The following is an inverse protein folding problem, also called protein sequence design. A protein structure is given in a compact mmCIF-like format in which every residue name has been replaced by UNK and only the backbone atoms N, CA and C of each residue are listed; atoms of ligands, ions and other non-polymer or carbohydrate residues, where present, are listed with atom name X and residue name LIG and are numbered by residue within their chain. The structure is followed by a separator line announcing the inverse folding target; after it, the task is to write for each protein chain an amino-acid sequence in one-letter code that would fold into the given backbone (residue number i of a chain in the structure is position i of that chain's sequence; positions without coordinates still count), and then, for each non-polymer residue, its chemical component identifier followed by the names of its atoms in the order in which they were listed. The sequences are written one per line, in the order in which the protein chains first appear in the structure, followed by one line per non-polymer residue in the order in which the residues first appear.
data_IF_144090678065
#
_entry.id   IF_144090678065
#
_cell.length_a   1.000
_cell.length_b   1.000
_cell.length_c   1.000
_cell.angle_alpha   90.00
_cell.angle_beta   90.00
_cell.angle_gamma   90.00
#
_symmetry.space_group_name_H-M   'P 1'
#
loop_
_entity.id
_entity.type
_entity.pdbx_description
1 polymer ?
#
# COMPACT_ATOMS: atom_id res chain seq x y z
N UNK A 1 -30.26 13.46 43.77
CA UNK A 1 -29.32 14.05 44.24
C UNK A 1 -29.79 15.54 45.01
N UNK A 2 -28.67 15.28 46.25
CA UNK A 2 -29.11 16.39 47.02
C UNK A 2 -28.48 17.68 46.46
N UNK A 3 -29.09 18.74 46.38
CA UNK A 3 -28.44 20.13 46.11
C UNK A 3 -26.86 20.48 47.00
N UNK A 4 -26.86 20.10 47.43
CA UNK A 4 -25.15 19.90 48.33
C UNK A 4 -24.29 19.31 47.71
N UNK A 5 -24.37 18.48 46.63
CA UNK A 5 -23.75 17.08 46.34
C UNK A 5 -23.53 17.80 44.25
N UNK A 6 -24.46 18.93 43.96
CA UNK A 6 -24.84 19.52 43.06
C UNK A 6 -23.65 20.79 43.02
N UNK A 7 -24.01 21.43 44.06
CA UNK A 7 -23.44 22.58 44.72
C UNK A 7 -21.71 22.46 44.33
N UNK A 8 -21.08 21.21 45.49
CA UNK A 8 -19.94 20.98 46.08
C UNK A 8 -19.25 20.65 44.20
N UNK A 9 -19.79 20.16 43.16
CA UNK A 9 -19.38 19.36 41.99
C UNK A 9 -19.22 20.94 41.05
N UNK A 10 -19.86 21.93 41.39
CA UNK A 10 -19.62 23.49 40.69
C UNK A 10 -18.92 23.77 41.18
N UNK A 11 -18.60 23.86 42.08
CA UNK A 11 -17.39 24.59 43.10
C UNK A 11 -16.00 23.58 42.37
N UNK A 12 -15.91 22.40 42.43
CA UNK A 12 -15.34 21.96 42.01
C UNK A 12 -14.74 21.96 40.89
N UNK A 13 -15.31 22.29 39.91
CA UNK A 13 -15.42 22.66 38.29
C UNK A 13 -14.74 23.58 38.47
N UNK A 14 -15.35 24.45 39.17
CA UNK A 14 -14.57 26.12 38.61
C UNK A 14 -13.34 26.41 39.22
N UNK A 15 -12.72 25.37 40.46
CA UNK A 15 -11.47 25.53 40.76
C UNK A 15 -10.81 24.93 40.07
N UNK A 16 -10.65 23.62 39.23
CA UNK A 16 -10.33 22.86 38.36
C UNK A 16 -9.90 24.07 36.90
N UNK A 17 -10.93 24.41 36.70
CA UNK A 17 -11.20 25.33 35.78
C UNK A 17 -9.80 26.59 35.80
N UNK A 18 -9.91 27.22 36.94
CA UNK A 18 -8.79 28.31 37.52
C UNK A 18 -7.48 27.51 37.23
N UNK A 19 -6.99 26.65 37.45
CA UNK A 19 -6.10 26.07 37.91
C UNK A 19 -5.62 25.82 36.96
N UNK A 20 -5.92 25.63 35.90
CA UNK A 20 -6.03 24.93 34.09
C UNK A 20 -5.83 26.70 33.85
N UNK A 21 -6.52 27.19 33.50
CA UNK A 21 -6.16 28.52 32.97
C UNK A 21 -5.46 29.34 33.72
N UNK A 22 -5.31 29.83 35.06
CA UNK A 22 -4.61 30.92 35.15
C UNK A 22 -2.99 30.47 35.10
N UNK A 23 -2.74 29.42 35.43
CA UNK A 23 -0.80 29.30 34.93
C UNK A 23 -0.77 29.65 33.04
N UNK A 24 -1.71 28.77 32.27
CA UNK A 24 -1.95 29.51 30.58
C UNK A 24 -2.01 31.14 30.59
N UNK A 25 -2.59 32.33 31.23
CA UNK A 25 -2.96 33.55 31.59
C UNK A 25 -1.56 33.99 32.03
N UNK A 26 -1.32 33.68 32.64
CA UNK A 26 0.24 34.31 33.79
C UNK A 26 1.55 34.24 32.46
N UNK A 27 1.44 32.99 32.01
CA UNK A 27 3.21 33.12 31.03
C UNK A 27 2.87 33.59 29.81
N UNK A 28 1.42 34.43 29.74
CA UNK A 28 1.32 35.46 28.78
C UNK A 28 1.60 34.45 27.24
N UNK A 29 1.24 32.97 27.17
CA UNK A 29 1.61 32.05 26.25
C UNK A 29 0.80 31.86 24.69
N UNK A 30 -0.32 32.65 25.26
CA UNK A 30 -1.24 32.70 24.08
C UNK A 30 -1.53 34.34 23.83
N UNK A 31 -1.55 34.23 22.52
CA UNK A 31 -1.89 35.82 21.93
C UNK A 31 -3.30 35.89 21.49
N UNK A 32 -4.20 34.68 22.05
CA UNK A 32 -5.61 34.86 21.53
C UNK A 32 -6.10 34.88 22.85
N UNK A 33 -6.15 36.18 23.32
CA UNK A 33 -6.84 37.35 24.58
C UNK A 33 -8.51 36.96 24.02
N UNK A 34 -9.01 36.79 22.89
CA UNK A 34 -10.01 36.77 22.87
C UNK A 34 -10.68 35.71 23.31
N UNK A 35 -10.08 34.49 23.31
CA UNK A 35 -10.21 32.82 23.84
C UNK A 35 -10.39 33.21 25.15
N UNK A 36 -9.01 33.43 25.86
CA UNK A 36 -9.31 33.78 27.20
C UNK A 36 -10.36 34.71 27.85
N UNK A 37 -10.51 35.86 27.39
CA UNK A 37 -11.42 36.76 27.55
C UNK A 37 -12.95 36.15 27.25
N UNK A 38 -13.45 35.52 26.31
CA UNK A 38 -14.31 34.36 26.42
C UNK A 38 -14.55 33.55 27.39
N UNK A 39 -13.67 32.75 27.77
CA UNK A 39 -13.84 31.92 28.62
C UNK A 39 -13.70 32.24 29.96
N UNK A 40 -13.07 33.48 30.50
CA UNK A 40 -13.13 34.22 31.41
C UNK A 40 -14.44 34.98 31.98
N UNK A 41 -14.72 35.62 30.81
CA UNK A 41 -16.07 36.25 30.49
C UNK A 41 -17.20 35.48 31.12
N UNK A 42 -16.76 34.46 30.88
CA UNK A 42 -18.17 32.99 30.91
C UNK A 42 -18.13 32.98 32.36
N UNK A 43 -16.63 32.39 33.04
CA UNK A 43 -16.30 31.59 34.44
C UNK A 43 -16.89 32.80 35.56
N UNK A 44 -16.74 34.51 35.17
CA UNK A 44 -17.13 35.45 35.68
C UNK A 44 -18.68 35.47 36.34
N UNK A 45 -19.23 34.91 35.08
CA UNK A 45 -20.81 34.90 35.03
C UNK A 45 -21.37 33.41 35.59
N UNK A 46 -21.67 33.88 36.89
CA UNK A 46 -22.12 32.75 38.37
C UNK A 46 -23.14 32.02 38.07
N UNK A 47 -23.57 31.94 36.79
CA UNK A 47 -24.95 31.13 36.63
C UNK A 47 -24.71 30.20 35.45
N UNK A 48 -24.01 29.81 35.31
CA UNK A 48 -23.53 28.46 34.34
C UNK A 48 -23.35 27.22 34.56
N UNK A 49 -24.42 26.66 34.08
CA UNK A 49 -24.65 25.43 34.14
C UNK A 49 -23.23 24.50 33.20
N UNK A 50 -23.03 23.33 33.71
CA UNK A 50 -21.73 22.45 33.60
C UNK A 50 -21.58 22.05 31.48
N UNK A 51 -23.60 21.79 31.25
CA UNK A 51 -23.56 22.06 30.14
C UNK A 51 -22.98 23.35 29.00
N UNK A 52 -22.84 24.29 29.39
CA UNK A 52 -22.55 25.40 29.14
C UNK A 52 -21.11 25.67 28.90
N UNK A 53 -19.93 24.96 29.65
CA UNK A 53 -18.72 25.19 30.08
C UNK A 53 -18.47 24.62 28.75
N UNK A 54 -19.14 22.61 28.90
CA UNK A 54 -18.51 21.91 27.83
C UNK A 54 -18.83 22.48 26.21
N UNK A 55 -19.67 23.06 26.43
CA UNK A 55 -20.02 23.89 24.87
C UNK A 55 -18.83 24.91 24.47
N UNK A 56 -18.76 25.71 25.50
CA UNK A 56 -17.64 26.54 24.81
C UNK A 56 -15.55 26.39 25.26
N UNK A 57 -15.33 24.69 25.75
CA UNK A 57 -14.54 23.97 25.77
C UNK A 57 -14.39 23.17 23.91
N UNK A 58 -15.31 22.53 23.74
CA UNK A 58 -15.77 21.92 22.77
C UNK A 58 -15.54 23.06 21.16
N UNK A 59 -16.31 23.85 21.04
CA UNK A 59 -16.22 25.03 20.66
C UNK A 59 -14.68 25.91 20.04
N UNK A 60 -14.13 25.58 21.12
CA UNK A 60 -12.69 26.19 20.94
C UNK A 60 -11.76 25.25 20.47
N UNK A 61 -12.33 23.63 20.79
CA UNK A 61 -12.35 22.88 19.87
C UNK A 61 -12.06 22.71 18.45
N UNK A 62 -13.32 22.99 18.34
CA UNK A 62 -13.40 23.19 16.95
C UNK A 62 -12.78 24.13 15.98
N UNK A 63 -12.18 25.22 16.82
CA UNK A 63 -11.66 26.63 16.60
C UNK A 63 -9.76 25.94 16.52
N UNK A 64 -9.51 25.19 16.70
CA UNK A 64 -7.70 24.89 17.04
C UNK A 64 -7.06 25.06 15.69
N UNK A 65 -7.80 24.66 14.57
CA UNK A 65 -6.77 25.70 13.46
C UNK A 65 -7.12 27.13 13.02
N UNK A 66 -7.99 27.88 13.63
CA UNK A 66 -7.99 29.60 13.87
C UNK A 66 -7.12 30.17 15.11
N UNK A 67 -7.28 29.46 15.84
CA UNK A 67 -6.68 29.65 17.25
C UNK A 67 -4.91 29.24 17.50
N UNK A 68 -4.59 27.91 16.92
CA UNK A 68 -3.59 27.54 16.58
C UNK A 68 -2.46 27.39 18.40
N UNK A 69 -3.22 27.09 19.14
CA UNK A 69 -2.44 27.11 20.61
C UNK A 69 -1.82 26.17 20.81
N UNK A 70 -0.40 26.20 21.98
CA UNK A 70 0.63 24.75 21.72
C UNK A 70 -0.64 23.59 22.30
N UNK A 71 0.50 22.87 21.53
CA UNK A 71 -0.13 20.97 21.64
C UNK A 71 -0.24 21.09 23.60
N UNK A 72 0.73 21.17 24.57
CA UNK A 72 0.41 20.92 25.56
C UNK A 72 -0.58 21.73 26.33
N UNK A 73 -0.84 23.03 26.08
CA UNK A 73 -2.31 22.99 26.30
C UNK A 73 -3.43 22.94 25.70
N UNK A 74 -4.13 22.45 24.65
CA UNK A 74 -4.83 21.55 24.30
C UNK A 74 -5.22 20.47 24.97
N UNK A 75 -3.90 19.56 24.94
CA UNK A 75 -3.96 18.34 25.76
C UNK A 75 -3.94 18.86 27.83
N UNK A 76 -3.88 19.61 28.27
CA UNK A 76 -4.25 19.96 29.39
C UNK A 76 -5.84 20.23 29.12
N UNK A 77 -6.26 21.30 28.20
CA UNK A 77 -7.96 21.37 28.11
C UNK A 77 -8.66 20.25 28.32
N UNK A 78 -8.09 19.27 26.79
CA UNK A 78 -8.94 17.78 26.88
C UNK A 78 -8.78 16.97 27.92
N UNK A 79 -7.59 17.03 28.78
CA UNK A 79 -7.33 16.10 30.44
C UNK A 79 -8.41 16.75 31.56
N UNK A 80 -8.65 18.04 31.36
CA UNK A 80 -9.82 18.87 32.27
C UNK A 80 -10.87 18.86 31.58
N UNK A 81 -11.42 18.13 30.23
CA UNK A 81 -12.88 18.21 29.75
C UNK A 81 -12.86 17.45 28.82
N UNK A 82 -12.63 15.95 29.20
CA UNK A 82 -12.85 14.74 27.91
C UNK A 82 -14.14 14.98 27.44
N UNK A 83 -14.93 15.32 27.70
CA UNK A 83 -16.56 15.05 27.50
C UNK A 83 -16.55 15.86 25.82
N UNK A 84 -15.73 16.82 26.26
CA UNK A 84 -15.88 17.85 24.86
C UNK A 84 -15.73 17.11 23.33
N UNK A 85 -14.69 16.60 23.69
CA UNK A 85 -14.12 15.45 22.70
C UNK A 85 -15.41 14.62 22.12
N UNK A 86 -16.67 14.23 22.55
CA UNK A 86 -18.05 13.62 22.22
C UNK A 86 -19.06 14.99 21.57
N UNK A 87 -18.68 15.75 21.82
CA UNK A 87 -19.76 17.41 21.18
C UNK A 87 -19.46 17.10 19.82
N UNK A 88 -20.59 17.28 19.16
CA UNK A 88 -20.66 17.28 17.33
C UNK A 88 -21.39 18.71 17.41
N UNK A 89 -20.47 19.15 16.50
CA UNK A 89 -21.16 20.40 16.00
C UNK A 89 -22.27 20.17 14.88
N UNK A 90 -22.80 21.78 14.34
CA UNK A 90 -23.63 21.54 13.82
C UNK A 90 -24.12 20.84 12.43
N UNK A 91 -23.03 20.38 11.94
CA UNK A 91 -22.97 19.38 10.99
C UNK A 91 -22.82 18.21 11.13
N UNK A 92 -22.49 17.78 12.47
CA UNK A 92 -22.69 16.37 13.11
C UNK A 92 -21.35 15.55 13.23
N UNK A 93 -20.42 16.41 13.47
CA UNK A 93 -18.81 16.14 13.39
C UNK A 93 -18.14 16.55 14.93
N UNK A 94 -17.60 15.69 15.27
CA UNK A 94 -16.10 15.77 16.26
C UNK A 94 -15.06 16.31 16.10
N UNK A 95 -14.53 17.14 16.61
CA UNK A 95 -13.54 17.94 16.86
C UNK A 95 -12.35 17.77 16.00
N UNK A 96 -12.06 16.70 16.89
CA UNK A 96 -10.70 15.53 15.26
C UNK A 96 -11.39 16.20 14.02
N UNK A 97 -12.49 15.49 13.70
CA UNK A 97 -12.63 15.17 12.48
C UNK A 97 -13.20 16.77 11.17
N UNK A 98 -13.10 17.79 12.47
CA UNK A 98 -13.16 19.18 11.82
C UNK A 98 -11.71 19.45 11.42
N UNK A 99 -10.71 19.11 12.13
CA UNK A 99 -9.56 19.52 11.77
C UNK A 99 -9.04 18.87 10.61
N UNK A 100 -9.67 17.88 9.51
CA UNK A 100 -9.28 16.99 8.28
C UNK A 100 -10.23 18.00 7.21
N UNK A 101 -11.39 18.52 7.31
CA UNK A 101 -12.21 19.44 6.64
C UNK A 101 -11.54 20.77 6.08
N UNK A 102 -11.39 21.37 7.05
CA UNK A 102 -10.96 22.88 6.58
C UNK A 102 -9.35 23.39 5.61
N UNK A 103 -8.71 22.36 5.56
CA UNK A 103 -6.93 22.51 5.71
C UNK A 103 -7.19 24.05 4.11
N UNK A 104 -8.20 24.00 3.47
CA UNK A 104 -8.18 24.82 2.36
C UNK A 104 -7.69 26.39 2.54
N UNK A 105 -8.22 26.88 3.97
CA UNK A 105 -7.89 27.80 4.12
C UNK A 105 -6.76 28.41 4.86
N UNK A 106 -6.12 30.16 4.74
CA UNK A 106 -4.72 30.79 4.46
C UNK A 106 -4.38 30.77 6.02
N UNK A 107 -5.04 29.91 7.21
CA UNK A 107 -4.80 29.70 8.53
C UNK A 107 -3.82 29.04 9.32
N UNK A 108 -3.32 28.10 8.48
CA UNK A 108 -2.14 26.94 8.92
C UNK A 108 -3.40 25.87 9.00
N UNK A 109 -2.36 24.25 9.48
CA UNK A 109 -3.71 22.75 9.65
C UNK A 109 -3.51 22.90 10.77
N UNK A 110 -4.72 22.65 10.95
CA UNK A 110 -4.89 21.89 12.89
C UNK A 110 -4.76 20.48 12.26
N UNK A 111 -4.11 19.96 11.65
CA UNK A 111 -3.98 18.56 11.83
C UNK A 111 -2.79 17.73 12.70
N UNK A 112 -1.74 19.18 12.77
CA UNK A 112 -0.99 18.69 14.54
C UNK A 112 -1.98 18.07 15.68
N UNK A 113 -3.05 18.28 15.95
CA UNK A 113 -3.39 18.41 17.18
C UNK A 113 -4.61 17.10 16.75
N UNK A 114 -4.34 16.42 15.44
CA UNK A 114 -5.38 15.11 15.27
C UNK A 114 -4.64 14.17 16.61
N UNK A 115 -3.27 14.23 16.57
CA UNK A 115 -2.75 12.82 17.48
C UNK A 115 -3.01 13.42 19.36
N UNK A 116 -3.03 14.19 19.31
CA UNK A 116 -2.75 14.86 20.78
C UNK A 116 -4.46 14.54 21.05
N UNK A 117 -5.72 14.84 20.32
CA UNK A 117 -6.88 14.64 20.64
C UNK A 117 -7.57 13.20 20.33
N UNK A 118 -7.14 12.54 19.91
CA UNK A 118 -6.93 11.19 19.75
C UNK A 118 -6.39 10.20 20.82
N UNK A 119 -5.32 10.36 21.74
CA UNK A 119 -4.69 9.95 22.44
C UNK A 119 -5.43 10.12 23.53
N UNK A 120 -5.79 11.64 23.75
CA UNK A 120 -6.63 11.98 25.23
C UNK A 120 -7.94 11.63 25.47
N UNK A 121 -8.04 11.23 23.68
CA UNK A 121 -9.70 10.70 23.80
C UNK A 121 -9.76 9.38 23.98
N UNK A 122 -8.69 8.21 23.98
CA UNK A 122 -8.35 7.11 24.44
C UNK A 122 -8.46 7.28 25.63
N UNK A 123 -7.33 7.76 26.20
CA UNK A 123 -7.04 7.44 27.71
C UNK A 123 -8.31 8.24 29.09
N UNK A 124 -9.20 8.79 27.80
CA UNK A 124 -10.41 9.23 28.78
C UNK A 124 -11.83 8.51 28.50
N UNK A 125 -11.23 7.52 27.74
CA UNK A 125 -12.76 6.67 27.29
C UNK A 125 -13.83 7.43 26.01
N UNK A 126 -13.52 8.50 25.39
CA UNK A 126 -14.15 9.64 24.63
C UNK A 126 -14.02 9.50 23.49
N UNK A 127 -14.98 10.43 22.47
CA UNK A 127 -14.43 10.71 20.89
C UNK A 127 -15.44 9.22 20.38
N UNK A 128 -16.49 9.09 20.28
CA UNK A 128 -17.62 8.14 19.89
C UNK A 128 -16.70 6.94 19.62
N UNK A 129 -17.08 5.56 18.47
CA UNK A 129 -16.75 4.22 18.65
C UNK A 129 -15.27 3.55 18.65
N UNK A 130 -15.40 2.73 19.13
CA UNK A 130 -13.99 2.20 19.53
C UNK A 130 -13.29 2.63 20.63
N UNK A 131 -13.43 3.87 20.77
CA UNK A 131 -12.91 4.36 22.09
C UNK A 131 -11.37 4.99 21.56
N UNK A 132 -11.34 5.35 20.36
CA UNK A 132 -10.07 5.83 19.68
C UNK A 132 -10.26 6.92 19.44
N UNK A 133 -10.74 8.25 20.30
CA UNK A 133 -10.36 10.09 20.18
C UNK A 133 -11.18 10.42 19.00
N UNK A 134 -12.52 9.61 18.70
CA UNK A 134 -12.96 10.61 17.11
C UNK A 134 -12.20 9.62 16.58
N UNK A 135 -11.59 8.80 15.81
CA UNK A 135 -10.70 8.58 14.47
C UNK A 135 -11.56 7.93 13.90
N UNK A 136 -12.36 6.91 14.21
CA UNK A 136 -12.86 6.16 13.22
C UNK A 136 -14.49 6.45 13.17
N UNK A 137 -14.74 7.59 14.30
CA UNK A 137 -16.16 8.17 13.55
C UNK A 137 -16.16 8.82 12.05
N UNK A 138 -16.97 7.89 11.73
CA UNK A 138 -17.79 8.34 10.62
C UNK A 138 -19.19 9.15 10.59
N UNK A 139 -18.58 10.45 9.59
CA UNK A 139 -19.07 11.15 9.44
C UNK A 139 -19.09 11.71 7.58
N UNK A 140 -19.99 12.37 6.99
CA UNK A 140 -19.71 12.50 5.48
C UNK A 140 -19.54 11.68 5.20
N UNK A 141 -19.21 10.32 4.71
CA UNK A 141 -19.23 9.11 4.18
C UNK A 141 -17.66 8.88 3.82
N UNK A 142 -17.01 9.06 5.16
CA UNK A 142 -15.62 9.26 5.89
C UNK A 142 -15.22 9.01 7.21
N UNK A 143 -14.15 8.19 7.84
CA UNK A 143 -13.58 8.83 9.36
C UNK A 143 -12.03 10.18 8.81
N UNK A 144 -11.81 10.22 9.94
CA UNK A 144 -10.69 10.90 10.10
C UNK A 144 -9.48 10.59 9.42
N UNK A 145 -9.23 9.04 9.83
CA UNK A 145 -7.93 9.00 8.99
C UNK A 145 -8.41 8.54 7.14
N UNK A 146 -9.28 8.18 6.34
CA UNK A 146 -9.54 8.01 5.24
C UNK A 146 -9.80 9.13 4.81
N UNK A 147 -10.28 10.53 5.79
CA UNK A 147 -9.77 12.10 5.06
C UNK A 147 -8.40 12.06 5.11
N UNK A 148 -7.42 11.97 6.11
CA UNK A 148 -6.17 12.16 6.05
C UNK A 148 -5.28 11.25 5.02
N UNK A 149 -6.12 10.13 4.60
CA UNK A 149 -5.10 9.22 3.36
C UNK A 149 -5.74 10.12 1.84
N UNK A 150 -7.33 10.61 1.95
CA UNK A 150 -7.86 11.38 0.67
C UNK A 150 -7.44 12.83 0.23
N UNK A 151 -7.57 13.25 1.26
CA UNK A 151 -7.71 14.95 1.24
C UNK A 151 -6.25 15.37 1.25
N UNK A 152 -6.11 16.53 0.42
CA UNK A 152 -4.67 17.20 0.52
C UNK A 152 -5.42 18.65 -0.15
N UNK A 153 -5.54 19.59 0.93
CA UNK A 153 -6.12 21.07 1.03
C UNK A 153 -4.85 22.11 1.44
N UNK A 154 -3.45 21.55 1.94
CA UNK A 154 -2.47 22.48 2.33
C UNK A 154 -1.31 21.52 2.29
N UNK A 155 -0.21 22.15 2.34
CA UNK A 155 1.40 21.91 2.53
C UNK A 155 0.83 20.14 2.50
N UNK A 156 1.51 19.15 2.04
CA UNK A 156 1.66 17.62 1.76
C UNK A 156 2.04 16.61 2.94
N UNK A 157 2.88 17.88 4.12
CA UNK A 157 4.10 17.18 4.80
C UNK A 157 2.74 17.27 6.18
N UNK A 158 1.68 17.95 6.39
CA UNK A 158 1.33 18.25 7.68
C UNK A 158 0.28 16.60 8.02
N UNK A 159 -0.37 16.21 6.72
CA UNK A 159 -1.07 15.38 7.14
C UNK A 159 -0.10 14.12 7.26
N UNK A 160 0.34 13.78 6.46
CA UNK A 160 1.80 12.46 6.42
C UNK A 160 2.15 12.53 7.75
N UNK A 161 2.81 13.32 8.33
CA UNK A 161 3.03 13.73 9.87
C UNK A 161 1.95 13.52 10.55
N UNK A 162 1.33 13.65 10.79
CA UNK A 162 -0.80 13.47 11.66
C UNK A 162 -0.58 11.75 11.38
N UNK A 163 -0.05 11.11 10.11
CA UNK A 163 0.21 9.98 10.13
C UNK A 163 1.08 9.26 10.99
N UNK A 164 1.77 9.52 10.77
CA UNK A 164 3.58 9.21 11.04
C UNK A 164 2.93 8.98 12.66
N UNK A 165 2.45 10.57 13.44
CA UNK A 165 2.43 10.34 14.82
C UNK A 165 1.19 9.32 14.82
N UNK A 166 0.42 8.94 14.80
CA UNK A 166 -0.72 8.22 14.79
C UNK A 166 -0.37 6.76 14.75
N UNK A 167 0.41 6.49 13.89
CA UNK A 167 1.56 5.08 14.06
C UNK A 167 2.46 4.97 15.18
N UNK A 168 3.06 5.83 15.88
CA UNK A 168 3.94 6.27 16.64
C UNK A 168 3.61 5.77 17.84
N UNK A 169 2.09 7.04 18.11
CA UNK A 169 1.12 6.18 19.09
C UNK A 169 0.56 5.00 19.59
N UNK A 170 0.71 4.13 18.15
CA UNK A 170 -0.23 2.57 18.39
C UNK A 170 -1.85 2.85 18.02
N UNK A 171 -2.11 4.32 17.30
CA UNK A 171 -3.46 4.60 17.13
C UNK A 171 -4.01 4.01 16.08
N UNK A 172 -2.77 4.87 14.74
CA UNK A 172 -2.97 3.71 13.26
C UNK A 172 -2.53 2.24 13.46
N UNK A 173 -3.29 1.29 12.78
CA UNK A 173 -3.32 -0.17 13.27
C UNK A 173 -2.93 -0.60 11.60
N UNK A 174 -2.02 -1.65 11.36
CA UNK A 174 -2.12 -2.23 10.19
C UNK A 174 -3.31 -3.04 9.90
N UNK A 175 -4.13 -3.51 10.55
CA UNK A 175 -5.61 -3.65 9.87
C UNK A 175 -6.19 -2.22 9.78
N UNK A 176 -6.12 -1.48 10.01
CA UNK A 176 -6.81 0.01 9.49
C UNK A 176 -6.58 0.02 7.93
N UNK A 177 -5.44 -0.23 7.79
CA UNK A 177 -4.84 0.17 6.14
C UNK A 177 -5.86 -0.51 5.49
N UNK A 178 -6.08 -1.78 5.72
CA UNK A 178 -7.02 -2.85 4.76
C UNK A 178 -8.35 -2.88 5.28
N UNK A 179 -9.07 -2.43 6.09
CA UNK A 179 -10.76 -2.49 6.97
C UNK A 179 -11.11 -1.28 6.38
N UNK A 180 -10.29 -0.41 6.64
CA UNK A 180 -11.05 1.30 6.18
C UNK A 180 -9.74 1.57 4.92
N UNK A 181 -9.60 0.66 3.93
CA UNK A 181 -9.28 1.26 2.39
C UNK A 181 -8.70 2.31 2.22
N UNK A 182 -7.43 2.50 3.36
CA UNK A 182 -6.72 3.90 3.51
C UNK A 182 -5.85 4.18 1.79
N UNK A 183 -5.24 2.58 1.94
CA UNK A 183 -4.50 2.70 0.22
C UNK A 183 -5.19 3.02 -0.55
N UNK A 184 -6.91 2.46 -0.99
CA UNK A 184 -7.69 3.33 -2.01
C UNK A 184 -7.77 5.05 -1.70
N UNK A 185 -8.33 5.57 -0.76
CA UNK A 185 -8.20 6.74 -0.63
C UNK A 185 -6.95 7.61 -0.73
N UNK A 186 -6.06 6.59 -0.55
CA UNK A 186 -4.54 7.88 -1.13
C UNK A 186 -4.03 7.14 -2.11
N UNK A 187 -4.79 6.73 -3.20
CA UNK A 187 -4.29 6.43 -4.68
C UNK A 187 -4.91 7.36 -5.33
N UNK A 188 -6.54 7.78 -4.96
CA UNK A 188 -7.48 8.64 -5.67
C UNK A 188 -7.47 10.02 -5.32
N UNK A 189 -6.52 10.80 -4.43
CA UNK A 189 -6.15 12.29 -3.89
C UNK A 189 -5.11 12.66 -5.38
N UNK A 190 -5.51 14.08 -5.61
CA UNK A 190 -4.03 14.52 -6.36
C UNK A 190 -2.95 14.48 -5.78
N UNK A 191 -2.41 14.72 -4.34
CA UNK A 191 -1.29 15.12 -3.67
C UNK A 191 -1.48 14.18 -2.40
N UNK A 192 -1.97 12.57 -2.73
CA UNK A 192 -1.77 11.39 -1.54
C UNK A 192 -0.29 10.49 -1.94
N UNK A 193 0.39 10.83 -2.92
CA UNK A 193 1.29 9.68 -3.38
C UNK A 193 2.25 9.41 -1.79
N UNK A 194 2.83 10.15 -1.16
CA UNK A 194 3.62 9.66 -0.06
C UNK A 194 2.53 8.91 0.90
N UNK A 195 1.69 9.43 1.04
CA UNK A 195 0.49 8.72 2.18
C UNK A 195 1.01 7.57 1.44
N UNK A 196 0.73 6.90 0.19
CA UNK A 196 0.42 5.34 -0.61
C UNK A 196 1.49 5.18 -0.42
N UNK A 197 2.84 5.66 -0.64
CA UNK A 197 3.92 4.84 0.13
C UNK A 197 4.28 4.57 1.39
N UNK A 198 3.90 5.61 2.12
CA UNK A 198 3.85 5.65 3.85
C UNK A 198 2.86 4.43 4.17
N UNK A 199 1.85 3.78 3.46
CA UNK A 199 1.23 2.89 3.48
C UNK A 199 1.63 1.55 2.96
N UNK A 200 2.18 1.54 2.11
CA UNK A 200 2.64 0.26 1.85
C UNK A 200 4.05 -0.19 2.82
N UNK A 201 4.91 0.62 2.85
CA UNK A 201 5.65 0.19 3.19
C UNK A 201 5.87 0.54 5.06
N UNK A 202 4.67 0.49 5.60
CA UNK A 202 3.62 -0.07 6.76
C UNK A 202 3.49 -1.16 6.37
N UNK A 203 2.33 -1.71 5.74
CA UNK A 203 1.63 -3.29 5.60
C UNK A 203 1.79 -3.24 3.80
N UNK A 204 2.64 -4.00 3.64
CA UNK A 204 3.23 -4.22 1.68
C UNK A 204 1.74 -5.33 1.37
N UNK A 205 1.28 -6.23 2.52
CA UNK A 205 0.53 -7.29 2.35
C UNK A 205 -1.13 -6.43 2.15
N UNK A 206 -1.01 -5.06 2.15
CA UNK A 206 -2.22 -4.78 2.07
C UNK A 206 -2.72 -4.45 0.58
N UNK A 207 -1.61 -4.60 -0.40
CA UNK A 207 -1.57 -4.09 -1.36
C UNK A 207 -2.81 -5.20 -2.23
N UNK A 208 -2.50 -6.76 -1.96
CA UNK A 208 -3.28 -8.35 -2.26
C UNK A 208 -5.06 -7.98 -1.56
N UNK A 209 -4.40 -7.69 -0.07
CA UNK A 209 -5.84 -8.25 1.06
C UNK A 209 -6.52 -7.03 1.01
N UNK A 210 -6.47 -5.74 0.36
CA UNK A 210 -7.29 -4.66 0.47
C UNK A 210 -8.08 -5.02 -0.63
N UNK A 211 -10.18 -4.93 -0.34
CA UNK A 211 -10.78 -5.05 -1.62
C UNK A 211 -11.97 -3.71 -1.19
N UNK A 212 -12.03 -3.23 -2.12
CA UNK A 212 -13.57 -2.09 -2.13
C UNK A 212 -14.24 -2.55 -2.46
N UNK A 213 -15.38 -2.47 -1.95
CA UNK A 213 -16.59 -2.99 -1.93
C UNK A 213 -16.75 -5.00 -2.67
N UNK A 214 -15.59 -5.55 -2.18
CA UNK A 214 -15.81 -6.85 -2.39
C UNK A 214 -14.43 -7.33 -3.71
N UNK A 215 -13.97 -6.22 -4.22
CA UNK A 215 -13.26 -6.25 -5.62
C UNK A 215 -11.77 -6.06 -5.42
N UNK A 216 -11.17 -6.54 -6.17
CA UNK A 216 -9.73 -5.84 -4.91
C UNK A 216 -8.87 -4.81 -5.79
N UNK A 217 -8.29 -4.15 -4.69
CA UNK A 217 -7.25 -2.87 -4.70
C UNK A 217 -7.64 -2.30 -6.38
N UNK A 218 -6.51 -2.69 -6.94
CA UNK A 218 -6.52 -2.40 -8.29
C UNK A 218 -7.25 -2.29 -9.09
N UNK A 219 -8.23 -3.09 -8.73
CA UNK A 219 -9.89 -3.11 -10.13
C UNK A 219 -10.53 -1.65 -9.43
N UNK A 220 -10.47 -1.44 -7.90
CA UNK A 220 -11.18 -0.50 -7.46
C UNK A 220 -10.48 1.02 -7.86
N UNK A 221 -9.41 0.81 -8.34
CA UNK A 221 -8.65 2.51 -8.63
C UNK A 221 -8.69 2.38 -10.52
N UNK A 222 -9.07 1.46 -10.45
CA UNK A 222 -9.30 1.10 -12.52
C UNK A 222 -11.05 1.90 -12.98
N UNK A 223 -11.70 0.98 -12.00
CA UNK A 223 -12.89 1.66 -12.09
C UNK A 223 -13.74 2.74 -11.31
N UNK A 224 -13.19 3.47 -10.65
CA UNK A 224 -13.23 4.23 -9.72
C UNK A 224 -14.08 4.97 -10.29
N UNK A 225 -14.58 6.33 -10.54
CA UNK A 225 -15.34 6.92 -11.17
C UNK A 225 -14.97 8.77 -10.19
N UNK A 226 -14.92 9.30 -11.00
CA UNK A 226 -14.14 11.21 -11.06
C UNK A 226 -15.80 11.37 -11.24
N UNK A 227 -16.06 12.07 -10.55
CA UNK A 227 -17.49 13.40 -10.78
C UNK A 227 -16.75 14.52 -11.63
N UNK A 228 -17.62 14.16 -12.68
CA UNK A 228 -17.26 15.61 -14.08
C UNK A 228 -17.22 16.29 -13.42
N UNK A 229 -17.38 17.63 -12.29
CA UNK A 229 -16.81 18.72 -12.39
C UNK A 229 -16.36 19.27 -11.27
N UNK A 230 -15.21 18.13 -10.55
CA UNK A 230 -14.07 18.86 -9.65
C UNK A 230 -12.88 18.77 -10.41
N UNK A 231 -12.44 18.90 -11.32
CA UNK A 231 -10.74 19.26 -12.14
C UNK A 231 -10.08 18.58 -11.69
N UNK A 232 -10.29 17.36 -10.69
CA UNK A 232 -9.54 16.24 -10.12
C UNK A 232 -8.63 15.58 -11.49
N UNK A 233 -7.49 15.46 -10.74
CA UNK A 233 -6.76 14.01 -11.52
C UNK A 233 -7.40 12.92 -11.86
N UNK A 234 -6.99 12.79 -13.73
CA UNK A 234 -8.09 11.80 -14.24
C UNK A 234 -7.50 10.23 -13.83
N UNK A 235 -8.60 9.37 -13.81
CA UNK A 235 -8.08 8.14 -12.95
C UNK A 235 -7.04 7.25 -13.60
N UNK A 236 -7.04 7.55 -14.74
CA UNK A 236 -5.57 7.16 -15.47
C UNK A 236 -4.07 7.54 -14.57
N UNK A 237 -4.24 8.44 -13.79
CA UNK A 237 -3.07 9.22 -13.03
C UNK A 237 -3.09 7.89 -11.83
N UNK A 238 -4.18 7.81 -11.27
CA UNK A 238 -4.29 7.02 -10.05
C UNK A 238 -4.06 5.67 -9.84
N UNK A 239 -4.00 5.14 -11.34
CA UNK A 239 -3.82 4.04 -12.13
C UNK A 239 -2.67 3.96 -12.37
N UNK A 240 -1.67 4.90 -12.91
CA UNK A 240 -0.27 5.20 -13.04
C UNK A 240 0.54 5.50 -11.71
N UNK A 241 -0.32 5.74 -10.81
CA UNK A 241 0.66 6.03 -9.45
C UNK A 241 0.10 4.59 -8.62
N UNK A 242 -0.59 4.16 -8.99
CA UNK A 242 -0.99 2.76 -8.15
C UNK A 242 0.38 1.76 -8.73
N UNK A 243 0.27 1.34 -10.02
CA UNK A 243 1.54 0.83 -10.67
C UNK A 243 2.70 0.87 -9.94
N UNK A 244 2.99 2.34 -9.99
CA UNK A 244 4.77 2.99 -10.12
C UNK A 244 5.46 2.62 -8.76
N UNK A 245 4.44 2.46 -7.47
CA UNK A 245 4.69 1.89 -6.00
C UNK A 245 4.25 0.32 -5.79
N UNK A 246 3.39 0.09 -6.40
CA UNK A 246 2.88 -1.34 -6.27
C UNK A 246 3.41 -2.30 -6.54
N UNK A 247 4.29 -2.48 -8.36
CA UNK A 247 4.69 -3.07 -8.62
C UNK A 247 6.43 -3.61 -8.05
N UNK A 248 7.16 -2.62 -7.81
CA UNK A 248 8.02 -3.01 -7.18
C UNK A 248 7.73 -3.71 -5.99
N UNK A 249 6.84 -4.04 -5.13
CA UNK A 249 6.85 -5.16 -4.41
C UNK A 249 5.73 -6.30 -4.88
N UNK A 250 5.04 -6.49 -5.77
CA UNK A 250 4.07 -7.96 -5.88
C UNK A 250 3.87 -7.42 -7.93
N UNK A 251 4.65 -8.19 -8.10
CA UNK A 251 5.33 -8.01 -10.06
C UNK A 251 3.71 -8.67 -10.33
N UNK A 252 2.66 -9.64 -9.46
CA UNK A 252 1.39 -10.04 -10.61
C UNK A 252 0.14 -8.91 -10.33
N UNK A 253 0.32 -8.06 -9.38
CA UNK A 253 -0.87 -7.25 -8.82
C UNK A 253 -1.40 -6.63 -10.87
N UNK A 254 -1.47 -6.57 -12.08
CA UNK A 254 -1.98 -6.31 -13.17
C UNK A 254 -2.46 -7.78 -13.37
N UNK A 255 -2.16 -8.86 -12.96
CA UNK A 255 -2.60 -9.90 -13.26
C UNK A 255 -4.28 -10.85 -12.47
N UNK A 256 -3.41 -10.11 -11.46
CA UNK A 256 -5.26 -10.21 -10.49
C UNK A 256 -6.47 -10.00 -10.73
N UNK A 257 -7.22 -11.06 -10.45
CA UNK A 257 -8.38 -11.37 -11.31
C UNK A 257 -9.33 -10.74 -10.01
N UNK A 258 -10.74 -10.21 -11.21
CA UNK A 258 -12.15 -10.16 -10.36
C UNK A 258 -12.45 -11.34 -10.29
N UNK A 259 -13.74 -11.10 -9.76
CA UNK A 259 -15.34 -12.25 -9.55
C UNK A 259 -15.34 -12.49 -10.69
N UNK A 260 -14.90 -11.69 -11.99
CA UNK A 260 -15.70 -12.41 -13.26
C UNK A 260 -14.63 -13.09 -14.09
N UNK A 261 -13.23 -13.15 -13.25
CA UNK A 261 -12.02 -13.65 -13.82
C UNK A 261 -11.26 -13.03 -14.94
N UNK A 262 -11.96 -11.67 -14.63
CA UNK A 262 -11.11 -10.83 -15.68
C UNK A 262 -9.69 -10.42 -15.27
N UNK A 263 -8.67 -9.91 -15.71
CA UNK A 263 -7.71 -9.52 -14.69
C UNK A 263 -7.62 -7.80 -14.84
N UNK A 264 -6.79 -7.40 -13.90
CA UNK A 264 -6.42 -6.03 -13.96
C UNK A 264 -6.11 -5.09 -15.17
N UNK A 265 -5.21 -5.97 -15.87
CA UNK A 265 -4.95 -5.43 -17.15
C UNK A 265 -6.21 -5.65 -17.79
N UNK A 266 -7.19 -6.60 -18.18
CA UNK A 266 -8.28 -6.73 -19.18
C UNK A 266 -9.33 -5.49 -18.54
N UNK A 267 -9.63 -5.09 -17.76
CA UNK A 267 -10.21 -4.18 -17.31
C UNK A 267 -9.21 -2.75 -17.39
N UNK A 268 -8.20 -2.31 -17.04
CA UNK A 268 -7.88 -1.29 -17.68
C UNK A 268 -7.85 -1.11 -19.02
N UNK A 269 -7.50 -2.15 -20.08
CA UNK A 269 -7.76 -1.78 -21.77
C UNK A 269 -9.05 -1.69 -21.84
N UNK A 270 -10.17 -1.99 -21.18
CA UNK A 270 -11.55 -2.38 -21.48
C UNK A 270 -12.05 -0.73 -21.05
N UNK A 271 -11.43 -0.21 -20.13
CA UNK A 271 -11.97 1.08 -19.47
C UNK A 271 -11.16 2.51 -20.31
N UNK A 272 -9.79 2.47 -20.83
CA UNK A 272 -9.17 3.72 -20.87
C UNK A 272 -8.69 3.45 -22.09
N UNK A 273 -8.73 1.96 -23.25
CA UNK A 273 -8.25 1.67 -24.32
C UNK A 273 -7.06 1.14 -24.00
N UNK A 274 -6.66 0.17 -25.32
CA UNK A 274 -5.28 -0.63 -25.23
C UNK A 274 -3.94 0.26 -25.18
N UNK A 275 -4.25 1.38 -26.16
CA UNK A 275 -2.99 2.33 -26.42
C UNK A 275 -2.75 3.08 -25.36
N UNK A 276 -3.72 3.64 -24.56
CA UNK A 276 -3.70 4.72 -23.55
C UNK A 276 -3.06 3.51 -22.43
N UNK A 277 -3.29 2.55 -21.92
CA UNK A 277 -3.02 1.89 -20.94
C UNK A 277 -1.46 1.29 -20.80
N UNK A 278 -1.38 0.68 -22.50
CA UNK A 278 0.10 0.76 -22.87
C UNK A 278 1.31 1.54 -22.81
N UNK A 279 0.50 2.92 -22.95
CA UNK A 279 1.22 4.28 -22.48
C UNK A 279 2.39 4.63 -21.31
N UNK A 280 0.98 3.95 -20.62
CA UNK A 280 0.98 4.15 -18.76
C UNK A 280 2.00 3.25 -18.35
N UNK A 281 1.69 1.93 -18.95
CA UNK A 281 2.51 0.46 -18.36
C UNK A 281 3.90 1.34 -19.11
N UNK A 282 4.32 1.28 -20.10
CA UNK A 282 5.77 1.59 -20.56
C UNK A 282 6.09 2.88 -19.81
N UNK A 283 5.82 4.03 -19.23
CA UNK A 283 6.23 4.84 -18.67
C UNK A 283 6.36 4.40 -17.26
N UNK A 284 5.85 3.47 -16.21
CA UNK A 284 5.70 2.89 -15.38
C UNK A 284 6.88 2.10 -15.28
N UNK A 285 7.33 0.74 -16.35
CA UNK A 285 8.41 -0.53 -16.58
C UNK A 285 9.49 0.55 -17.10
N UNK A 286 9.85 1.73 -17.84
CA UNK A 286 11.05 1.95 -17.85
C UNK A 286 11.12 3.17 -16.93
N UNK A 287 11.46 2.92 -15.93
CA UNK A 287 11.50 3.37 -14.65
C UNK A 287 13.22 3.10 -14.11
N UNK A 288 13.93 3.58 -13.23
CA UNK A 288 15.63 3.31 -12.89
C UNK A 288 15.64 2.13 -12.36
N UNK A 289 14.23 0.94 -11.88
CA UNK A 289 14.59 -0.10 -11.66
C UNK A 289 14.09 -1.51 -13.12
N UNK A 290 14.55 -2.22 -13.40
CA UNK A 290 14.22 -2.74 -14.57
C UNK A 290 13.33 -4.00 -13.48
N UNK A 291 11.76 -4.17 -14.79
CA UNK A 291 10.85 -5.10 -14.06
C UNK A 291 10.80 -6.27 -14.98
N UNK A 292 10.86 -7.59 -14.72
CA UNK A 292 10.74 -8.47 -15.85
C UNK A 292 9.57 -8.41 -15.92
N UNK A 293 8.52 -7.63 -16.05
CA UNK A 293 6.94 -8.20 -16.72
C UNK A 293 6.67 -9.14 -17.70
N UNK A 294 7.88 -9.11 -18.68
CA UNK A 294 7.52 -10.84 -19.93
C UNK A 294 7.11 -11.58 -19.08
N UNK A 295 8.02 -12.73 -18.30
CA UNK A 295 8.14 -13.67 -17.52
C UNK A 295 6.15 -13.81 -16.61
N UNK A 296 5.64 -12.75 -15.96
CA UNK A 296 4.65 -12.61 -15.62
C UNK A 296 3.45 -12.84 -16.96
N UNK A 297 3.64 -11.58 -17.66
CA UNK A 297 2.62 -11.99 -18.54
C UNK A 297 2.59 -12.76 -19.39
N UNK A 298 3.35 -14.06 -19.63
CA UNK A 298 3.55 -15.15 -20.26
C UNK A 298 3.02 -16.10 -18.96
N UNK A 299 3.34 -16.05 -17.96
CA UNK A 299 2.91 -17.03 -16.68
C UNK A 299 1.49 -16.55 -16.65
N UNK A 300 0.66 -15.72 -16.95
CA UNK A 300 -0.63 -14.89 -16.28
C UNK A 300 -1.47 -14.50 -17.23
N UNK A 301 -1.09 -13.77 -18.33
CA UNK A 301 -1.68 -13.82 -19.35
C UNK A 301 -1.00 -13.59 -21.01
N UNK A 302 -0.60 -14.87 -21.26
CA UNK A 302 -0.24 -15.14 -22.45
C UNK A 302 -0.58 -14.25 -23.83
N UNK A 303 -1.81 -13.73 -24.13
CA UNK A 303 -2.76 -13.26 -24.62
C UNK A 303 -2.15 -12.29 -25.68
N UNK A 304 -1.26 -11.66 -24.07
CA UNK A 304 -0.71 -9.80 -24.22
C UNK A 304 0.52 -9.97 -24.71
N UNK A 305 1.11 -11.40 -24.56
CA UNK A 305 2.88 -10.94 -24.38
C UNK A 305 3.40 -10.30 -26.26
N UNK A 306 2.85 -10.28 -27.39
CA UNK A 306 2.83 -9.64 -28.43
C UNK A 306 2.92 -7.78 -28.37
N UNK A 307 1.61 -7.98 -27.60
CA UNK A 307 1.50 -6.46 -27.28
C UNK A 307 2.18 -5.75 -25.96
N UNK A 308 2.83 -6.54 -25.19
CA UNK A 308 4.00 -5.94 -24.11
C UNK A 308 5.24 -5.84 -25.18
N UNK A 309 5.35 -7.27 -25.74
CA UNK A 309 6.73 -6.79 -26.91
C UNK A 309 7.24 -5.45 -27.73
N UNK A 310 5.91 -5.31 -28.36
CA UNK A 310 5.98 -4.38 -29.28
C UNK A 310 5.85 -2.59 -28.32
N UNK A 311 5.58 -2.86 -26.99
CA UNK A 311 5.72 -1.60 -26.30
C UNK A 311 6.82 -1.23 -25.59
N UNK A 312 7.05 -2.36 -24.83
CA UNK A 312 8.29 -2.22 -24.36
C UNK A 312 9.14 -3.42 -24.62
N UNK A 313 9.96 -2.80 -25.49
CA UNK A 313 10.69 -4.07 -25.96
C UNK A 313 12.14 -4.67 -25.38
N UNK A 314 12.94 -3.96 -24.97
CA UNK A 314 14.22 -3.88 -24.35
C UNK A 314 13.69 -4.72 -22.96
N UNK A 315 12.64 -5.11 -22.34
CA UNK A 315 12.25 -6.02 -21.19
C UNK A 315 12.82 -7.81 -21.64
N UNK A 316 12.11 -7.98 -23.22
CA UNK A 316 13.19 -9.39 -23.63
C UNK A 316 14.62 -9.90 -23.00
N UNK A 317 14.95 -9.08 -22.74
CA UNK A 317 16.20 -9.04 -22.09
C UNK A 317 16.52 -9.43 -21.16
N UNK A 318 15.61 -9.12 -20.09
CA UNK A 318 15.55 -8.74 -18.64
C UNK A 318 15.32 -10.56 -18.38
N UNK A 319 16.21 -10.70 -17.15
CA UNK A 319 15.66 -11.84 -16.15
C UNK A 319 14.69 -12.24 -15.02
N UNK A 320 14.01 -13.03 -14.74
CA UNK A 320 13.19 -13.10 -13.58
C UNK A 320 14.17 -13.27 -12.26
N UNK A 321 13.86 -13.41 -11.09
CA UNK A 321 14.11 -13.25 -9.99
C UNK A 321 14.73 -15.08 -9.34
N UNK A 322 14.52 -16.06 -10.15
CA UNK A 322 15.37 -16.93 -10.53
C UNK A 322 16.58 -16.77 -11.05
N UNK A 323 16.48 -15.83 -12.48
CA UNK A 323 17.38 -15.75 -13.55
C UNK A 323 16.96 -16.64 -14.82
N UNK A 324 15.89 -16.54 -14.81
CA UNK A 324 15.28 -17.41 -15.99
C UNK A 324 15.53 -15.99 -17.00
N UNK A 325 15.21 -16.49 -18.32
CA UNK A 325 14.98 -15.71 -19.14
C UNK A 325 13.06 -15.49 -20.00
N UNK A 326 12.57 -15.21 -20.51
CA UNK A 326 11.34 -15.03 -20.91
C UNK A 326 11.06 -16.24 -22.04
N UNK A 327 12.18 -16.44 -22.84
CA UNK A 327 12.19 -17.86 -23.75
C UNK A 327 12.31 -18.97 -22.46
N UNK A 328 12.81 -19.18 -21.36
CA UNK A 328 12.95 -20.44 -20.31
C UNK A 328 11.65 -20.64 -20.05
N UNK A 329 11.02 -19.27 -19.40
CA UNK A 329 9.68 -19.40 -19.02
C UNK A 329 8.89 -19.35 -19.69
N UNK A 330 8.75 -19.06 -21.47
CA UNK A 330 7.12 -19.90 -22.25
C UNK A 330 7.80 -21.04 -22.40
N UNK A 331 9.30 -21.99 -22.60
CA UNK A 331 9.14 -23.01 -22.64
C UNK A 331 8.73 -23.95 -21.69
N UNK A 332 8.85 -23.36 -20.48
CA UNK A 332 8.45 -24.34 -19.03
C UNK A 332 7.12 -24.04 -19.25
N UNK A 333 6.16 -23.12 -19.81
CA UNK A 333 4.82 -22.64 -19.42
C UNK A 333 3.53 -23.73 -20.20
N UNK A 334 3.54 -23.19 -21.21
CA UNK A 334 2.31 -23.37 -22.23
C UNK A 334 2.64 -23.92 -23.37
N UNK A 335 2.73 -24.91 -23.65
CA UNK A 335 2.50 -25.71 -25.54
C UNK A 335 1.51 -24.93 -26.50
N UNK A 336 0.40 -24.43 -26.25
CA UNK A 336 -0.50 -23.31 -26.77
C UNK A 336 0.34 -22.21 -27.26
N UNK A 337 0.95 -21.15 -26.30
CA UNK A 337 1.32 -20.23 -26.73
C UNK A 337 2.97 -20.51 -27.52
N UNK A 338 3.50 -21.55 -27.49
CA UNK A 338 4.95 -21.93 -28.12
C UNK A 338 4.43 -22.06 -30.03
N UNK A 339 3.28 -22.54 -30.05
CA UNK A 339 2.42 -22.75 -31.27
C UNK A 339 2.16 -21.79 -31.67
N UNK A 340 1.56 -20.84 -31.12
CA UNK A 340 0.42 -19.40 -31.58
C UNK A 340 2.09 -18.46 -31.57
N UNK A 341 3.29 -18.88 -31.53
CA UNK A 341 4.52 -17.99 -31.17
C UNK A 341 5.46 -18.38 -31.81
N UNK A 342 5.84 -19.29 -33.00
CA UNK A 342 6.89 -19.98 -33.82
C UNK A 342 7.88 -19.52 -33.80
N UNK A 343 8.06 -18.33 -33.60
CA UNK A 343 9.53 -17.34 -33.90
C UNK A 343 10.25 -17.39 -33.14
N UNK A 344 9.84 -17.37 -31.52
CA UNK A 344 10.20 -17.67 -30.49
C UNK A 344 11.87 -18.85 -30.82
N UNK A 345 10.90 -19.74 -31.05
CA UNK A 345 12.25 -20.91 -30.67
C UNK A 345 12.37 -21.50 -31.95
N UNK A 346 12.05 -20.44 -33.06
CA UNK A 346 12.27 -21.04 -34.73
C UNK A 346 13.97 -20.43 -34.51
N UNK A 347 14.12 -19.28 -33.63
CA UNK A 347 15.23 -18.39 -33.89
C UNK A 347 16.30 -18.30 -32.71
N UNK A 348 16.46 -19.45 -31.84
CA UNK A 348 17.39 -19.49 -30.63
C UNK A 348 18.53 -20.16 -31.04
N UNK A 349 19.59 -19.80 -30.46
CA UNK A 349 20.84 -19.62 -30.64
C UNK A 349 21.16 -21.08 -30.50
N UNK A 350 22.71 -21.76 -30.41
CA UNK A 350 22.80 -23.06 -29.77
C UNK A 350 23.43 -22.28 -28.73
N UNK A 351 24.00 -21.62 -28.49
CA UNK A 351 24.30 -20.89 -27.00
C UNK A 351 22.75 -20.49 -25.91
N UNK A 352 21.81 -20.03 -26.78
CA UNK A 352 20.39 -20.07 -25.70
C UNK A 352 20.17 -21.56 -25.28
N UNK A 353 20.33 -22.54 -26.48
CA UNK A 353 20.10 -24.13 -26.31
C UNK A 353 20.89 -24.41 -24.98
N UNK A 354 22.25 -24.50 -25.01
CA UNK A 354 23.09 -24.67 -23.89
C UNK A 354 22.58 -24.51 -22.73
N UNK A 355 21.60 -22.72 -22.97
CA UNK A 355 21.87 -22.55 -21.23
C UNK A 355 20.56 -22.91 -20.34
N UNK A 356 20.99 -24.13 -19.55
CA UNK A 356 20.07 -24.37 -18.03
C UNK A 356 19.30 -23.53 -18.28
N UNK A 357 18.10 -24.05 -17.84
CA UNK A 357 17.27 -22.86 -16.87
C UNK A 357 17.94 -22.88 -15.46
N UNK A 358 18.03 -21.98 -14.81
CA UNK A 358 18.98 -21.74 -13.03
C UNK A 358 17.55 -22.75 -12.42
N UNK A 359 15.96 -22.42 -12.50
CA UNK A 359 15.57 -23.12 -11.27
C UNK A 359 15.51 -24.75 -11.78
N UNK A 360 15.65 -25.10 -12.84
CA UNK A 360 15.37 -26.69 -13.11
C UNK A 360 15.95 -27.23 -13.61
N UNK A 361 17.46 -26.71 -14.07
CA UNK A 361 18.69 -27.28 -14.59
C UNK A 361 18.47 -27.38 -15.84
N UNK A 362 17.03 -27.81 -16.50
CA UNK A 362 17.01 -28.55 -17.97
C UNK A 362 17.26 -27.40 -18.74
N UNK A 363 17.85 -27.91 -19.92
CA UNK A 363 18.26 -26.89 -20.99
C UNK A 363 16.74 -26.87 -21.72
N UNK A 364 16.39 -25.84 -22.46
CA UNK A 364 15.30 -25.65 -23.54
C UNK A 364 14.64 -26.89 -23.64
N UNK A 365 15.05 -27.15 -24.98
CA UNK A 365 14.33 -28.94 -25.29
C UNK A 365 13.95 -30.13 -23.73
N UNK A 366 14.70 -30.43 -22.87
CA UNK A 366 14.72 -30.83 -22.04
C UNK A 366 13.47 -30.05 -21.06
N UNK A 367 13.00 -29.01 -20.92
CA UNK A 367 12.15 -28.28 -20.39
C UNK A 367 10.97 -28.44 -21.00
N UNK A 368 11.09 -28.13 -22.55
CA UNK A 368 9.46 -28.58 -22.97
C UNK A 368 8.90 -30.07 -22.94
N UNK A 369 10.41 -31.16 -23.16
CA UNK A 369 9.80 -32.73 -22.71
C UNK A 369 9.31 -32.92 -21.78
N UNK A 370 10.17 -32.09 -20.22
CA UNK A 370 9.50 -32.25 -19.33
C UNK A 370 8.89 -31.48 -18.97
N UNK A 371 8.35 -30.26 -19.23
CA UNK A 371 7.50 -29.23 -18.85
C UNK A 371 5.48 -29.78 -18.84
N UNK A 372 5.17 -29.19 -17.90
CA UNK A 372 3.33 -29.01 -17.71
C UNK A 372 2.73 -30.54 -18.85
N UNK A 373 2.89 -29.97 -20.06
CA UNK A 373 2.19 -30.61 -21.27
C UNK A 373 3.37 -31.01 -22.04
N UNK A 374 4.30 -31.70 -21.12
CA UNK A 374 5.63 -32.82 -22.39
C UNK A 374 5.29 -32.65 -23.89
N UNK A 375 6.12 -32.01 -24.98
CA UNK A 375 6.37 -31.87 -26.11
C UNK A 375 7.44 -32.18 -26.46
N UNK A 376 7.09 -33.96 -26.68
CA UNK A 376 8.43 -34.47 -27.02
C UNK A 376 8.63 -34.00 -28.59
N UNK A 377 7.47 -33.83 -29.65
CA UNK A 377 7.68 -33.35 -31.30
C UNK A 377 8.25 -31.78 -31.29
N UNK A 378 8.13 -30.83 -30.40
CA UNK A 378 8.79 -30.09 -30.22
C UNK A 378 10.21 -30.24 -29.69
N UNK A 379 10.41 -30.84 -28.69
CA UNK A 379 11.84 -31.09 -28.07
C UNK A 379 12.79 -31.51 -29.27
N UNK A 380 12.17 -32.54 -30.06
CA UNK A 380 12.66 -32.97 -31.05
C UNK A 380 13.09 -31.89 -32.48
N UNK A 381 12.51 -31.01 -32.53
CA UNK A 381 12.59 -30.34 -33.49
C UNK A 381 13.55 -29.26 -33.01
N UNK A 382 13.75 -28.91 -31.69
CA UNK A 382 14.63 -27.89 -31.13
C UNK A 382 15.77 -28.08 -31.30
N UNK A 383 16.18 -29.63 -31.09
CA UNK A 383 17.25 -30.27 -31.12
C UNK A 383 17.96 -30.52 -33.02
N UNK A 384 16.94 -30.52 -33.58
CA UNK A 384 17.19 -30.87 -34.62
C UNK A 384 17.40 -29.59 -35.33
N UNK A 385 17.91 -28.54 -35.13
CA UNK A 385 17.77 -27.34 -35.59
C UNK A 385 19.45 -26.70 -35.17
N UNK A 386 20.46 -27.46 -34.04
CA UNK A 386 21.34 -27.33 -33.70
C UNK A 386 21.87 -28.87 -32.88
N UNK A 387 22.05 -29.63 -34.05
CA UNK A 387 22.71 -31.08 -33.71
C UNK A 387 24.10 -30.88 -32.82
N UNK A 388 24.43 -29.08 -32.59
CA UNK A 388 25.97 -29.77 -32.05
C UNK A 388 25.44 -29.75 -30.43
N UNK A 389 24.24 -28.72 -29.58
CA UNK A 389 23.90 -29.57 -28.68
C UNK A 389 24.09 -30.75 -27.99
N UNK A 390 23.56 -31.57 -29.10
CA UNK A 390 23.68 -32.83 -28.92
C UNK A 390 25.02 -33.25 -28.08
N UNK A 391 26.47 -33.09 -29.08
CA UNK A 391 27.58 -33.33 -29.17
C UNK A 391 27.82 -32.94 -27.25
N UNK A 392 27.38 -31.59 -27.16
CA UNK A 392 28.33 -31.26 -26.06
C UNK A 392 26.46 -31.98 -24.85
N UNK A 393 25.62 -32.73 -24.82
CA UNK A 393 25.21 -33.69 -24.06
C UNK A 393 25.85 -34.92 -23.58
N UNK A 394 26.55 -35.26 -24.84
CA UNK A 394 27.36 -36.46 -24.78
C UNK A 394 29.03 -36.58 -24.31
N UNK A 395 29.27 -35.09 -24.58
CA UNK A 395 30.90 -34.95 -23.65
C UNK A 395 30.32 -34.57 -22.09
N UNK A 396 28.77 -34.01 -21.35
CA UNK A 396 28.84 -33.98 -20.70
C UNK A 396 28.42 -35.19 -19.56
N UNK A 397 27.79 -35.88 -20.45
CA UNK A 397 27.64 -37.40 -19.97
C UNK A 397 28.91 -38.00 -19.76
N UNK A 398 29.60 -38.05 -20.85
CA UNK A 398 31.12 -39.34 -20.11
C UNK A 398 31.85 -38.34 -19.64
N UNK A 399 31.63 -37.20 -19.13
CA UNK A 399 32.72 -36.65 -18.09
C UNK A 399 31.58 -36.51 -16.84
N UNK A 400 30.19 -37.25 -16.43
CA UNK A 400 29.86 -37.48 -15.59
C UNK A 400 30.08 -39.26 -15.07
N UNK A 401 30.14 -39.67 -16.35
CA UNK A 401 30.34 -41.12 -16.12
C UNK A 401 32.11 -41.57 -15.88
N UNK A 402 32.76 -41.16 -16.21
CA UNK A 402 34.19 -40.81 -15.52
C UNK A 402 34.27 -40.33 -13.92
N UNK A 403 33.58 -39.29 -13.88
CA UNK A 403 33.67 -39.19 -12.15
C UNK A 403 33.23 -40.03 -11.47
N UNK A 404 32.18 -40.89 -11.97
CA UNK A 404 31.45 -41.89 -10.91
C UNK A 404 32.09 -43.03 -11.13
N UNK A 405 32.61 -43.37 -12.05
CA UNK A 405 33.87 -44.38 -12.07
C UNK A 405 35.07 -44.03 -11.01
N UNK A 406 35.28 -42.84 -10.71
CA UNK A 406 36.91 -42.46 -10.28
C UNK A 406 36.45 -42.74 -9.15
N UNK A 407 34.79 -41.78 -8.37
CA UNK A 407 34.18 -42.21 -6.98
C UNK A 407 34.84 -42.97 -6.31
N UNK A 408 33.87 -44.38 -7.59
CA UNK A 408 33.63 -46.10 -6.96
C UNK A 408 35.02 -46.38 -6.92
N UNK A 409 36.25 -46.07 -7.77
CA UNK A 409 37.44 -46.68 -7.67
C UNK A 409 38.09 -46.21 -6.35
N UNK A 410 38.14 -44.83 -6.05
CA UNK A 410 38.61 -44.54 -4.58
C UNK A 410 37.97 -45.23 -3.35
N UNK A 411 36.31 -45.53 -3.30
CA UNK A 411 35.47 -45.53 -2.31
C UNK A 411 35.98 -47.60 -2.36
N UNK A 412 36.37 -48.19 -3.47
CA UNK A 412 36.53 -49.50 -3.69
C UNK A 412 38.25 -49.60 -3.05
N UNK A 413 39.18 -48.59 -3.07
CA UNK A 413 40.54 -48.41 -2.69
C UNK A 413 40.52 -48.25 -1.23
N UNK A 414 40.05 -47.03 -0.44
CA UNK A 414 39.55 -47.05 0.80
C UNK A 414 38.47 -48.02 1.67
N UNK A 415 37.84 -48.90 1.10
CA UNK A 415 37.49 -49.90 1.89
C UNK A 415 38.52 -51.02 1.66
N UNK A 416 39.41 -51.16 0.95
CA UNK A 416 40.36 -52.11 1.24
C UNK A 416 40.19 -53.62 0.63
N UNK A 417 38.88 -53.44 -0.72
CA UNK A 417 38.87 -54.70 -1.52
C UNK A 417 39.80 -54.90 -2.19
N UNK A 418 40.54 -54.69 -1.53
CA UNK A 418 41.93 -55.70 -2.91
C UNK A 418 41.76 -56.70 -3.27
N UNK A 419 40.89 -56.88 -4.40
CA UNK A 419 40.29 -58.28 -5.20
C UNK A 419 41.57 -59.25 -4.65
N UNK A 420 41.48 -60.37 -3.88
CA UNK A 420 42.63 -61.14 -4.00
C UNK A 420 42.18 -62.03 -4.78
N UNK A 421 42.72 -62.36 -5.65
CA UNK A 421 42.80 -62.74 -7.06
C UNK A 421 42.86 -64.25 -6.14
N UNK A 422 41.47 -64.92 -6.46
CA UNK A 422 41.34 -66.42 -6.29
C UNK A 422 42.43 -67.25 -7.64
N UNK A 423 43.29 -67.88 -6.96
CA UNK A 423 44.22 -68.74 -7.69
C UNK A 423 42.94 -69.51 -8.60
#
# INVERSE_FOLDING_TARGET
MSIFKVAEKHENLICRIKETIAPLQEKKLWNDEAFFKAVEHFLTNSRINEKKIFKIVADALFNLKVSQPKIEHVKKLVEAFPEALKRKDNDNRLPIEQLTFYAKEEKGSGTKYISTLALEGLKHNVGGENMRGGLLCVSYGGNTLQRLSKYCYSELEDYLQALKDLRRHKLLLKKDIVELNLLYHSCIGEFSLDRFQFYIGFEKEALIKTTVNGIPLMHAVIKHKQKKNDGTQSNKESFKRYLKYSLGHYKHLLFLKDDKDQTALDQAIKKFGERETMTILKEVLTTDKPFPILHQVIVHQPKYYNLFLQWVPSMFHLRDENGRTPTQVMLAMNRKFLYDNPSHWIHQTADQLEEKDPKTTLRPFASVAYGILGDLDLSYQILLKHPSVIDVILEEREEVVDENNDKKRNAEDALGLDKKKKK
#
